data_IF_902277835071
#
_entry.id   IF_902277835071
#
_cell.length_a   1.000
_cell.length_b   1.000
_cell.length_c   1.000
_cell.angle_alpha   90.00
_cell.angle_beta   90.00
_cell.angle_gamma   90.00
#
_symmetry.space_group_name_H-M   'P 1'
#
loop_
_entity.id
_entity.type
_entity.pdbx_description
1 polymer ?
#
# COMPACT_ATOMS: atom_id res chain seq x y z
N UNK A 1 3.63 -29.56 2.56
CA UNK A 1 2.63 -30.14 1.20
C UNK A 1 1.91 -28.61 0.97
N UNK A 2 2.16 -28.07 -0.61
CA UNK A 2 1.62 -27.05 -0.97
C UNK A 2 0.36 -27.15 -1.72
N UNK A 3 -0.99 -27.46 -0.79
CA UNK A 3 -1.69 -27.35 -1.93
C UNK A 3 -2.25 -26.54 -2.56
N UNK A 4 -2.57 -27.06 -4.01
CA UNK A 4 -2.62 -25.91 -4.81
C UNK A 4 -4.30 -25.08 -4.22
N UNK A 5 -4.41 -23.63 -3.88
CA UNK A 5 -5.93 -23.04 -4.11
C UNK A 5 -6.02 -22.90 -5.81
N UNK A 6 -6.86 -23.69 -5.88
CA UNK A 6 -7.42 -23.22 -7.27
C UNK A 6 -8.57 -22.39 -7.06
N UNK A 7 -8.04 -20.75 -6.65
CA UNK A 7 -8.95 -19.75 -6.69
C UNK A 7 -8.68 -18.98 -7.77
N UNK A 8 -9.68 -18.63 -8.67
CA UNK A 8 -10.16 -17.23 -9.72
C UNK A 8 -9.32 -16.22 -9.16
N UNK A 9 -8.52 -15.51 -9.85
CA UNK A 9 -7.99 -14.53 -9.29
C UNK A 9 -8.45 -13.50 -10.74
N UNK A 10 -9.24 -12.59 -9.52
CA UNK A 10 -10.03 -11.24 -9.97
C UNK A 10 -8.68 -10.38 -10.16
N UNK A 11 -8.44 -9.34 -11.25
CA UNK A 11 -8.45 -8.42 -11.38
C UNK A 11 -8.70 -6.94 -11.44
N UNK A 12 -8.53 -6.48 -10.02
CA UNK A 12 -8.55 -5.33 -10.18
C UNK A 12 -7.81 -3.65 -10.43
N UNK A 13 -8.64 -2.87 -11.65
CA UNK A 13 -7.69 -1.60 -11.79
C UNK A 13 -7.31 -0.37 -10.60
N UNK A 14 -8.25 -0.65 -9.44
CA UNK A 14 -8.58 0.32 -8.42
C UNK A 14 -7.05 0.00 -7.50
N UNK A 15 -6.14 -0.98 -7.69
CA UNK A 15 -4.89 -1.77 -6.97
C UNK A 15 -3.53 -1.08 -8.06
N UNK A 16 -3.83 -0.84 -8.81
CA UNK A 16 -2.31 -0.71 -10.09
C UNK A 16 -1.71 0.11 -9.05
N UNK A 17 -0.18 0.31 -9.58
CA UNK A 17 0.74 1.57 -9.68
C UNK A 17 0.16 2.84 -10.13
N UNK A 18 0.74 3.84 -8.98
CA UNK A 18 0.21 5.37 -9.58
C UNK A 18 1.12 5.61 -10.71
N UNK A 19 0.26 6.40 -11.56
CA UNK A 19 0.96 6.72 -12.85
C UNK A 19 1.96 7.73 -12.59
N UNK A 20 3.23 7.54 -13.16
CA UNK A 20 4.09 8.51 -12.61
C UNK A 20 4.30 9.61 -13.54
N UNK A 21 3.94 9.58 -14.78
CA UNK A 21 3.82 10.21 -15.88
C UNK A 21 4.66 10.25 -16.70
N UNK A 22 5.66 11.03 -16.96
CA UNK A 22 7.14 11.37 -17.42
C UNK A 22 8.05 10.70 -17.19
N UNK A 23 7.67 10.08 -15.76
CA UNK A 23 9.24 9.19 -15.25
C UNK A 23 8.44 7.46 -15.38
N UNK A 24 7.58 7.48 -16.25
CA UNK A 24 7.65 6.20 -15.89
C UNK A 24 8.66 5.52 -17.11
N UNK A 25 9.31 4.12 -16.41
CA UNK A 25 10.39 3.65 -17.33
C UNK A 25 11.41 4.25 -16.75
N UNK A 26 11.64 5.28 -16.28
CA UNK A 26 12.88 6.15 -15.79
C UNK A 26 13.49 5.47 -14.68
N UNK A 27 14.80 5.87 -13.83
CA UNK A 27 15.04 5.33 -12.47
C UNK A 27 14.59 6.21 -11.93
N UNK A 28 14.36 5.42 -10.50
CA UNK A 28 13.83 5.57 -9.43
C UNK A 28 14.50 7.23 -8.54
N UNK A 29 15.71 7.31 -9.15
CA UNK A 29 16.74 8.39 -8.77
C UNK A 29 15.91 9.68 -9.66
N UNK A 30 15.60 9.42 -10.51
CA UNK A 30 15.00 10.54 -11.87
C UNK A 30 13.52 10.82 -10.74
N UNK A 31 12.48 10.16 -10.69
CA UNK A 31 11.53 10.44 -9.77
C UNK A 31 11.68 11.34 -8.83
N UNK A 32 12.58 10.76 -7.79
CA UNK A 32 12.60 11.38 -6.53
C UNK A 32 13.73 12.46 -6.54
N UNK A 33 14.47 13.03 -7.41
CA UNK A 33 15.07 14.58 -7.86
C UNK A 33 13.98 15.45 -8.34
N UNK A 34 12.74 14.65 -9.34
CA UNK A 34 11.54 15.33 -9.62
C UNK A 34 10.95 16.01 -8.63
N UNK A 35 10.68 14.98 -7.39
CA UNK A 35 9.76 15.33 -6.31
C UNK A 35 10.84 16.41 -5.67
N UNK A 36 12.21 16.11 -5.12
CA UNK A 36 12.42 17.34 -4.39
C UNK A 36 12.72 18.81 -4.81
N UNK A 37 12.77 18.26 -6.50
CA UNK A 37 12.69 19.95 -6.98
C UNK A 37 11.51 20.36 -7.04
N UNK A 38 10.65 19.77 -7.15
CA UNK A 38 8.74 20.71 -6.98
C UNK A 38 8.87 21.12 -5.86
N UNK A 39 9.40 20.23 -4.10
CA UNK A 39 9.20 20.74 -2.89
C UNK A 39 8.12 20.16 -2.24
N UNK A 40 7.60 20.28 -0.67
CA UNK A 40 6.88 20.19 -0.71
C UNK A 40 6.63 18.19 0.02
N UNK A 41 5.38 18.08 0.20
CA UNK A 41 5.17 16.88 0.63
C UNK A 41 5.20 15.24 -0.74
N UNK A 42 5.72 14.64 -0.76
CA UNK A 42 6.13 13.91 -1.54
C UNK A 42 4.23 13.12 -2.50
N UNK A 43 3.73 13.04 -1.53
CA UNK A 43 2.31 12.27 -1.63
C UNK A 43 1.51 13.36 -2.18
N UNK A 44 1.51 14.59 -2.21
CA UNK A 44 0.97 15.79 -2.73
C UNK A 44 1.66 15.91 -3.93
N UNK A 45 2.63 15.77 -4.51
CA UNK A 45 3.68 16.08 -5.82
C UNK A 45 3.17 14.83 -6.57
N UNK A 46 2.61 15.81 -8.04
CA UNK A 46 1.85 15.44 -9.16
C UNK A 46 2.79 15.52 -10.25
N UNK A 47 3.35 14.77 -10.82
CA UNK A 47 4.45 14.75 -11.93
C UNK A 47 3.38 14.72 -13.05
N UNK A 48 4.48 14.95 -14.04
CA UNK A 48 3.27 16.07 -15.18
C UNK A 48 3.00 14.63 -16.41
N UNK A 49 1.87 14.58 -16.15
CA UNK A 49 0.96 13.67 -17.11
C UNK A 49 0.99 12.53 -16.44
N UNK A 50 1.07 12.17 -14.99
CA UNK A 50 1.28 11.74 -14.14
C UNK A 50 -0.36 11.85 -13.10
N UNK A 51 -0.55 10.67 -12.08
CA UNK A 51 -2.05 11.04 -11.37
C UNK A 51 -1.84 12.35 -10.13
N UNK A 52 -2.85 13.11 -9.83
CA UNK A 52 -2.81 13.70 -8.47
C UNK A 52 -3.24 12.74 -7.41
N UNK A 53 -2.74 13.40 -6.21
CA UNK A 53 -3.15 12.82 -4.92
C UNK A 53 -4.91 12.86 -4.97
N UNK A 54 -5.88 13.13 -5.34
CA UNK A 54 -7.43 13.49 -5.18
C UNK A 54 -8.15 11.76 -6.12
N UNK A 55 -7.10 11.83 -7.19
CA UNK A 55 -7.65 10.57 -8.73
C UNK A 55 -7.19 9.34 -7.85
N UNK A 56 -6.07 9.06 -7.26
CA UNK A 56 -5.53 8.36 -6.01
C UNK A 56 -6.21 8.19 -4.97
N UNK A 57 -6.60 9.34 -4.43
CA UNK A 57 -7.61 8.76 -3.16
C UNK A 57 -8.82 8.29 -3.39
N UNK A 58 -9.14 8.64 -4.74
CA UNK A 58 -10.87 8.60 -5.55
C UNK A 58 -10.63 7.09 -5.46
N UNK A 59 -9.43 6.49 -5.92
CA UNK A 59 -9.43 5.07 -6.98
C UNK A 59 -9.32 3.99 -5.52
N UNK A 60 -9.06 3.92 -4.39
CA UNK A 60 -8.39 3.88 -3.31
C UNK A 60 -10.02 3.48 -2.28
N UNK A 61 -10.68 4.58 -2.56
CA UNK A 61 -12.10 4.63 -1.97
C UNK A 61 -13.03 3.86 -2.53
N UNK A 62 -12.75 3.41 -4.07
CA UNK A 62 -13.52 2.27 -4.86
C UNK A 62 -12.80 1.21 -4.22
N UNK A 63 -12.37 1.43 -4.16
CA UNK A 63 -11.49 -0.26 -3.97
C UNK A 63 -11.63 -0.58 -2.33
N UNK A 64 -11.62 0.29 -1.23
CA UNK A 64 -11.86 0.13 0.02
C UNK A 64 -13.69 -0.33 0.43
N UNK A 65 -14.27 0.61 -0.23
CA UNK A 65 -15.97 0.32 -0.29
C UNK A 65 -16.43 -1.28 -1.14
N UNK A 66 -15.28 -1.38 -2.23
CA UNK A 66 -15.92 -3.14 -2.60
C UNK A 66 -15.42 -4.18 -1.35
N UNK A 67 -14.12 -3.76 -0.80
CA UNK A 67 -13.55 -4.64 0.42
C UNK A 67 -14.85 -4.79 1.08
N UNK A 68 -15.34 -3.53 1.90
CA UNK A 68 -16.25 -3.13 2.68
C UNK A 68 -17.28 -4.46 2.33
N UNK A 69 -18.10 -4.36 1.08
CA UNK A 69 -18.87 -4.39 0.55
C UNK A 69 -18.77 -6.00 0.98
N UNK A 70 -17.55 -6.62 0.46
CA UNK A 70 -17.05 -8.18 0.42
C UNK A 70 -17.58 -8.87 1.90
N UNK A 71 -16.72 -8.00 2.40
CA UNK A 71 -16.69 -8.15 4.32
C UNK A 71 -18.38 -8.14 4.62
N UNK A 72 -18.65 -7.39 4.07
CA UNK A 72 -20.55 -6.83 5.05
C UNK A 72 -21.51 -8.00 4.25
N UNK A 73 -21.26 -8.58 2.81
CA UNK A 73 -22.19 -9.88 2.43
C UNK A 73 -22.04 -11.08 3.29
N UNK A 74 -20.99 -11.08 3.84
CA UNK A 74 -20.85 -12.27 5.05
C UNK A 74 -20.55 -13.62 4.19
N UNK A 75 -20.41 -13.42 3.30
CA UNK A 75 -19.52 -14.40 2.38
C UNK A 75 -18.70 -15.37 3.11
N UNK A 76 -18.22 -16.26 3.32
CA UNK A 76 -17.50 -17.01 3.99
C UNK A 76 -16.07 -17.12 3.62
N UNK A 77 -15.63 -16.36 2.92
CA UNK A 77 -14.00 -16.15 2.40
C UNK A 77 -13.62 -15.54 4.04
N UNK A 78 -12.60 -16.52 4.90
CA UNK A 78 -12.23 -15.96 5.63
C UNK A 78 -10.61 -15.39 5.47
N UNK A 79 -10.15 -15.19 4.36
CA UNK A 79 -8.76 -14.37 3.84
C UNK A 79 -8.89 -13.71 2.40
N UNK A 80 -9.06 -12.63 2.70
CA UNK A 80 -8.57 -12.11 0.61
C UNK A 80 -6.93 -11.84 0.97
N UNK A 81 -7.05 -12.41 -0.42
CA UNK A 81 -5.44 -12.01 -0.74
C UNK A 81 -5.17 -10.92 -1.66
N UNK A 82 -4.55 -9.58 -1.33
CA UNK A 82 -4.38 -8.27 -2.27
C UNK A 82 -2.98 -8.59 -2.57
N UNK A 83 -2.95 -8.08 -3.79
CA UNK A 83 -1.42 -8.33 -4.61
C UNK A 83 -1.61 -6.93 -5.52
N UNK A 84 -0.52 -5.82 -4.50
CA UNK A 84 -0.59 -4.59 -5.08
C UNK A 84 1.11 -4.16 -5.29
N UNK A 85 1.28 -2.63 -5.21
CA UNK A 85 2.33 -1.95 -5.51
C UNK A 85 2.93 -0.99 -4.36
N UNK A 86 3.86 -0.90 -4.61
CA UNK A 86 4.50 0.26 -2.86
C UNK A 86 3.91 1.02 -3.24
N UNK A 87 4.09 2.25 -3.90
CA UNK A 87 3.14 3.65 -3.64
C UNK A 87 2.05 3.39 -3.64
N UNK A 88 1.34 2.62 -3.89
CA UNK A 88 -0.25 2.35 -4.24
C UNK A 88 -0.75 2.17 -2.03
N UNK A 89 0.15 1.35 -1.48
CA UNK A 89 0.04 0.89 -0.11
C UNK A 89 0.01 2.21 0.81
N UNK A 90 1.48 2.85 0.41
CA UNK A 90 1.69 3.97 1.06
C UNK A 90 0.72 5.36 0.96
N UNK A 91 -0.54 5.32 -0.43
CA UNK A 91 -1.03 6.27 -0.39
C UNK A 91 -2.70 5.56 0.27
N UNK A 92 -2.68 4.14 0.61
CA UNK A 92 -4.01 3.43 0.90
C UNK A 92 -3.41 3.91 2.75
N UNK A 93 -2.35 3.97 3.29
CA UNK A 93 -2.65 4.40 4.82
C UNK A 93 -2.40 5.58 4.32
N UNK A 94 -2.31 6.40 3.98
CA UNK A 94 -2.30 8.19 4.02
C UNK A 94 -3.77 8.06 3.98
N UNK A 95 -4.72 7.54 3.30
CA UNK A 95 -6.11 7.90 3.09
C UNK A 95 -6.67 7.34 4.12
N UNK A 96 -5.91 6.25 4.48
CA UNK A 96 -7.12 5.47 6.13
C UNK A 96 -6.77 5.96 7.12
N UNK A 97 -5.31 7.11 7.30
CA UNK A 97 -5.55 8.14 8.39
C UNK A 97 -5.92 9.27 8.44
N UNK A 98 -6.40 9.68 7.15
CA UNK A 98 -6.90 10.98 7.20
C UNK A 98 -8.67 10.65 6.89
N UNK A 99 -9.06 9.41 6.77
CA UNK A 99 -10.42 9.18 6.92
C UNK A 99 -10.61 8.36 8.27
N UNK A 100 -10.24 8.67 8.97
CA UNK A 100 -10.52 8.22 10.85
C UNK A 100 -11.80 8.50 10.88
N UNK A 101 -12.94 8.87 10.16
CA UNK A 101 -14.16 8.95 10.49
C UNK A 101 -14.86 8.36 9.79
N UNK A 102 -14.17 7.55 8.81
CA UNK A 102 -14.93 6.41 7.59
C UNK A 102 -13.97 5.07 8.12
N UNK A 103 -12.86 5.24 9.01
CA UNK A 103 -11.84 3.91 9.18
C UNK A 103 -10.97 3.90 10.68
N UNK A 104 -11.40 3.19 11.26
CA UNK A 104 -10.76 3.28 12.81
C UNK A 104 -9.26 2.06 12.32
N UNK A 105 -8.14 2.54 12.38
CA UNK A 105 -6.79 1.78 12.25
C UNK A 105 -6.54 1.52 13.99
N UNK A 106 -6.37 0.45 13.75
CA UNK A 106 -6.68 -0.60 15.37
C UNK A 106 -4.48 -1.03 15.49
N UNK A 107 -3.85 -0.69 16.17
CA UNK A 107 -2.41 -1.33 16.10
C UNK A 107 -1.66 -0.42 15.33
N UNK A 108 -2.14 0.32 14.71
CA UNK A 108 -0.93 1.30 13.54
C UNK A 108 -0.12 2.08 14.25
N UNK A 109 0.65 2.05 13.59
CA UNK A 109 2.05 2.67 14.21
C UNK A 109 3.32 3.31 13.11
N UNK A 110 3.50 4.68 12.66
CA UNK A 110 4.07 5.44 12.39
C UNK A 110 5.61 5.07 11.89
N UNK A 111 5.72 3.74 12.07
CA UNK A 111 6.85 2.67 11.51
C UNK A 111 6.68 2.15 10.33
N UNK A 112 5.33 2.11 10.31
CA UNK A 112 4.60 1.14 9.37
C UNK A 112 4.61 2.11 7.64
N UNK A 113 4.61 3.55 8.08
CA UNK A 113 4.73 3.93 7.32
C UNK A 113 6.05 3.90 6.04
N UNK A 114 6.52 3.35 5.89
CA UNK A 114 7.81 2.89 4.98
C UNK A 114 7.82 2.06 3.44
N UNK A 115 8.60 2.12 3.04
CA UNK A 115 8.60 1.81 1.57
C UNK A 115 8.49 0.23 1.91
N UNK A 116 7.72 -0.46 1.52
CA UNK A 116 7.34 -1.64 1.20
C UNK A 116 8.07 -2.82 0.05
N UNK A 117 9.17 -3.84 0.70
CA UNK A 117 10.29 -4.74 -0.22
C UNK A 117 9.41 -5.22 -0.93
N UNK A 118 9.69 -6.09 -2.07
CA UNK A 118 8.96 -6.87 -2.80
C UNK A 118 8.31 -7.86 -1.98
N UNK A 119 7.42 -8.46 -2.64
CA UNK A 119 6.60 -9.40 -1.52
C UNK A 119 6.50 -9.63 0.01
N UNK A 120 7.06 -8.00 0.43
CA UNK A 120 6.30 -8.09 1.65
C UNK A 120 4.73 -7.96 1.90
N UNK A 121 4.73 -8.46 3.04
CA UNK A 121 3.09 -8.41 3.15
C UNK A 121 2.41 -7.61 4.76
N UNK A 122 1.59 -7.34 4.21
CA UNK A 122 0.76 -6.57 5.98
C UNK A 122 -0.77 -7.71 5.86
N UNK A 123 -0.43 -8.16 7.04
CA UNK A 123 -2.13 -9.04 7.78
C UNK A 123 -3.15 -7.59 8.31
N UNK A 124 -4.50 -7.67 7.63
CA UNK A 124 -5.62 -6.78 8.55
C UNK A 124 -6.47 -7.73 8.99
N UNK A 125 -6.97 -7.98 10.03
CA UNK A 125 -8.25 -8.02 10.30
C UNK A 125 -8.85 -7.00 9.89
N UNK A 126 -10.04 -6.87 9.61
CA UNK A 126 -11.39 -6.03 8.76
C UNK A 126 -12.72 -6.37 9.72
N UNK A 127 -12.56 -6.04 10.29
CA UNK A 127 -14.14 -5.34 11.44
C UNK A 127 -15.55 -5.23 10.35
N UNK A 128 -16.76 -5.42 10.74
CA UNK A 128 -17.89 -4.81 10.40
C UNK A 128 -17.84 -3.36 10.84
N UNK A 129 -18.96 -2.74 9.82
CA UNK A 129 -19.33 -1.18 10.43
C UNK A 129 -19.66 -1.28 12.06
N UNK A 130 -19.00 -0.13 13.15
CA UNK A 130 -19.49 -0.39 14.57
C UNK A 130 -21.13 0.06 14.44
N UNK A 131 -21.68 0.62 13.77
CA UNK A 131 -22.60 1.27 13.70
C UNK A 131 -23.37 1.36 12.07
N UNK A 132 -24.87 1.56 11.80
CA UNK A 132 -25.20 1.95 10.33
C UNK A 132 -24.79 3.22 10.10
N UNK A 133 -23.38 3.35 9.45
CA UNK A 133 -22.67 4.35 8.82
C UNK A 133 -21.51 4.88 9.71
N UNK A 134 -21.01 3.90 10.87
CA UNK A 134 -20.32 4.24 11.37
C UNK A 134 -18.67 3.86 11.02
N UNK A 135 -17.76 4.24 11.38
CA UNK A 135 -16.45 3.65 11.15
C UNK A 135 -16.14 2.31 11.35
N UNK A 136 -15.35 1.70 9.89
CA UNK A 136 -14.83 0.56 10.01
C UNK A 136 -13.61 0.18 10.50
N UNK A 137 -13.79 -0.59 11.70
CA UNK A 137 -12.29 -1.27 12.55
C UNK A 137 -11.21 -1.89 11.31
N UNK A 138 -10.18 -1.40 11.33
CA UNK A 138 -9.17 -2.03 10.39
C UNK A 138 -8.12 -2.34 11.84
N UNK A 139 -7.70 -3.88 11.69
CA UNK A 139 -6.91 -3.72 13.06
C UNK A 139 -5.55 -4.67 12.13
N UNK A 140 -4.27 -3.71 12.26
CA UNK A 140 -2.59 -4.11 11.53
C UNK A 140 -2.23 -5.26 12.69
N UNK A 141 -2.59 -6.55 12.58
CA UNK A 141 -2.09 -7.77 12.86
C UNK A 141 -0.09 -7.79 11.91
N UNK A 142 -0.15 -7.54 11.21
CA UNK A 142 1.31 -7.79 10.77
C UNK A 142 1.93 -6.79 9.46
N UNK A 143 2.34 -6.05 9.88
CA UNK A 143 2.97 -4.68 9.01
C UNK A 143 4.65 -5.42 8.45
N UNK A 144 4.85 -5.05 7.53
CA UNK A 144 5.82 -5.67 6.66
C UNK A 144 6.79 -7.02 6.82
N UNK A 145 5.46 -7.82 6.81
CA UNK A 145 5.56 -9.61 7.18
C UNK A 145 6.64 -9.86 5.95
N UNK A 146 8.17 -10.28 6.29
CA UNK A 146 8.78 -10.72 5.46
C UNK A 146 9.00 -12.57 5.82
N UNK A 147 8.77 -13.28 6.05
CA UNK A 147 9.36 -14.18 6.94
C UNK A 147 9.63 -15.56 6.39
N UNK A 148 8.62 -15.33 4.65
CA UNK A 148 8.59 -16.69 4.07
C UNK A 148 9.93 -15.96 3.05
N UNK A 149 10.42 -14.97 3.15
CA UNK A 149 11.89 -14.69 2.60
C UNK A 149 13.34 -15.19 3.31
N UNK A 150 13.47 -15.28 4.49
CA UNK A 150 14.38 -15.81 5.38
C UNK A 150 15.09 -16.96 4.86
N UNK A 151 14.25 -18.16 4.11
CA UNK A 151 15.27 -19.05 3.15
C UNK A 151 16.10 -19.23 2.05
N UNK A 152 16.12 -17.30 1.73
CA UNK A 152 16.76 -17.15 0.55
C UNK A 152 18.09 -16.63 1.33
N UNK A 153 18.64 -16.38 2.14
CA UNK A 153 19.80 -15.82 2.97
C UNK A 153 19.89 -14.81 2.83
N UNK A 154 20.55 -13.73 3.96
CA UNK A 154 21.23 -12.43 3.94
C UNK A 154 21.73 -11.98 2.47
N UNK A 155 22.68 -12.56 1.77
CA UNK A 155 22.95 -12.17 0.83
C UNK A 155 22.58 -12.05 -0.79
N UNK A 156 21.70 -12.93 -0.70
CA UNK A 156 20.45 -13.24 -1.44
C UNK A 156 20.22 -11.87 -1.69
N UNK A 157 19.16 -11.78 -0.61
CA UNK A 157 18.02 -10.08 -0.26
C UNK A 157 18.82 -9.17 -0.45
N UNK A 158 20.12 -8.95 -0.20
CA UNK A 158 21.15 -7.75 0.24
C UNK A 158 21.32 -7.48 -1.81
N UNK A 159 21.31 -8.51 -2.62
CA UNK A 159 21.63 -8.49 -3.88
C UNK A 159 20.48 -7.92 -4.60
N UNK A 160 19.38 -8.57 -4.21
CA UNK A 160 17.81 -7.76 -4.31
C UNK A 160 17.52 -6.03 -4.14
N UNK A 161 18.08 -6.36 -2.75
CA UNK A 161 17.75 -4.82 -2.37
C UNK A 161 18.58 -4.14 -1.44
N UNK A 162 19.88 -3.81 -2.87
CA UNK A 162 20.97 -3.10 -2.88
C UNK A 162 20.24 -1.84 -2.82
N UNK A 163 20.44 -1.07 -1.78
CA UNK A 163 19.30 0.28 -1.36
C UNK A 163 19.83 1.13 -2.44
N UNK A 164 18.96 1.49 -3.14
CA UNK A 164 19.63 2.82 -4.08
C UNK A 164 18.88 3.66 -3.22
N UNK A 165 20.06 4.70 -2.78
CA UNK A 165 20.05 5.42 -1.85
C UNK A 165 19.07 6.70 -2.43
N UNK A 166 17.97 6.44 -3.13
CA UNK A 166 16.94 7.33 -3.46
C UNK A 166 15.77 6.73 -2.50
N UNK A 167 15.72 5.16 -2.13
CA UNK A 167 14.86 4.57 -1.14
C UNK A 167 14.96 5.32 0.13
N UNK A 168 15.82 5.43 0.34
CA UNK A 168 16.53 5.61 1.80
C UNK A 168 15.95 6.95 2.03
N UNK A 169 16.28 8.09 1.17
CA UNK A 169 16.07 9.65 0.75
C UNK A 169 14.38 9.37 0.81
N UNK A 170 13.65 8.57 0.00
CA UNK A 170 12.28 8.58 0.22
C UNK A 170 11.74 8.46 1.17
N UNK A 171 11.91 7.27 2.00
CA UNK A 171 11.53 6.90 3.43
C UNK A 171 11.88 7.77 4.49
N UNK A 172 12.76 8.70 4.50
CA UNK A 172 13.06 9.69 5.27
C UNK A 172 12.17 11.28 5.20
N UNK A 173 12.09 11.06 3.94
CA UNK A 173 10.79 12.53 3.54
C UNK A 173 9.82 12.03 3.77
N UNK A 174 9.32 10.88 3.95
CA UNK A 174 7.94 10.92 3.86
C UNK A 174 7.22 10.36 5.89
N UNK A 175 8.75 10.33 6.64
CA UNK A 175 8.26 10.15 7.70
C UNK A 175 8.51 11.67 8.71
N UNK A 176 8.77 12.51 7.87
CA UNK A 176 8.35 14.10 8.62
C UNK A 176 6.82 14.62 8.31
#
# INVERSE_FOLDING_TARGET
MVTSVNTEIEKDANIRERHAGIYEGKSTKNLVCGMIAAGGNPLDWVPEGGESKEEVDRILEMFLQKLGALVDSGNDRKVILVVTHGAVLVHLWNYLLRQSDKYMLLNWKPEFFKVSRNTNYFLLDIGKSLAAGGPREMEVLIAHGNDHLKSLGDDALSSFFKEDKSVTALSECMQQ
#
